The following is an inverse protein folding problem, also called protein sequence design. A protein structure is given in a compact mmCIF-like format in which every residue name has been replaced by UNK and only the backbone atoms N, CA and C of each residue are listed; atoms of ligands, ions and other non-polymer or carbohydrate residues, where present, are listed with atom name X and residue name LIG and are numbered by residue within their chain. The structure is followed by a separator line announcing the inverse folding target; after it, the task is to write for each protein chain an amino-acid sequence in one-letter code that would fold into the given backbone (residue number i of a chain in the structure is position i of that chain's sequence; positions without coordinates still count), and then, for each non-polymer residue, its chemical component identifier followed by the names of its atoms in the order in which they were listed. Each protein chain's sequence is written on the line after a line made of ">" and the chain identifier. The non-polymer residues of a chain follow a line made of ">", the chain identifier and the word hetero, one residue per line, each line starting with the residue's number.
data_IF_035866129814
#
_entry.id   IF_035866129814
#
_cell.length_a   1.000
_cell.length_b   1.000
_cell.length_c   1.000
_cell.angle_alpha   90.00
_cell.angle_beta   90.00
_cell.angle_gamma   90.00
#
_symmetry.space_group_name_H-M   'P 1'
#
loop_
_entity.id
_entity.type
_entity.pdbx_description
1 polymer ?
#
# COMPACT_ATOMS: atom_id res chain seq x y z
N UNK A 1 -10.45 -28.53 -24.64
CA UNK A 1 -9.87 -26.96 -24.28
C UNK A 1 -11.13 -25.81 -24.53
N UNK A 2 -10.78 -25.35 -22.93
CA UNK A 2 -11.75 -24.35 -22.59
C UNK A 2 -11.31 -22.81 -23.06
N UNK A 3 -11.78 -22.32 -23.65
CA UNK A 3 -11.60 -20.67 -23.91
C UNK A 3 -13.29 -19.69 -23.84
N UNK A 4 -12.28 -18.62 -22.95
CA UNK A 4 -13.09 -17.52 -22.30
C UNK A 4 -12.67 -16.49 -22.67
N UNK A 5 -13.22 -15.32 -22.93
CA UNK A 5 -13.33 -13.93 -22.67
C UNK A 5 -13.14 -13.73 -21.28
N UNK A 6 -12.48 -13.01 -20.75
CA UNK A 6 -12.26 -12.29 -19.33
C UNK A 6 -11.66 -10.67 -19.79
N UNK A 7 -13.14 -10.12 -19.22
CA UNK A 7 -13.24 -9.04 -19.10
C UNK A 7 -12.91 -8.84 -17.38
N UNK A 8 -11.95 -7.59 -17.14
CA UNK A 8 -11.25 -7.84 -15.84
C UNK A 8 -11.80 -6.45 -15.36
N UNK A 9 -12.55 -5.93 -14.84
CA UNK A 9 -12.42 -4.43 -13.72
C UNK A 9 -11.69 -4.43 -12.52
N UNK A 10 -10.85 -3.55 -12.22
CA UNK A 10 -10.41 -3.75 -10.77
C UNK A 10 -9.87 -2.47 -9.94
N UNK A 11 -10.57 -2.43 -8.83
CA UNK A 11 -10.32 -0.84 -7.93
C UNK A 11 -9.41 -1.42 -7.34
N UNK A 12 -8.26 -0.46 -6.88
CA UNK A 12 -6.57 -1.18 -6.60
C UNK A 12 -6.78 0.74 -5.68
N UNK A 13 -6.58 -0.06 -4.73
CA UNK A 13 -5.78 1.14 -3.75
C UNK A 13 -4.75 0.38 -2.77
N UNK A 14 -3.68 1.43 -2.74
CA UNK A 14 -2.33 0.85 -1.94
C UNK A 14 -2.34 2.15 -1.34
N UNK A 15 -2.14 2.43 -0.05
CA UNK A 15 -2.41 2.90 1.08
C UNK A 15 -1.43 2.17 2.56
N UNK A 16 -1.07 3.67 3.09
CA UNK A 16 -0.56 3.36 4.86
C UNK A 16 -1.40 3.49 5.87
N UNK A 17 -1.95 2.59 6.59
CA UNK A 17 -2.74 2.89 7.92
C UNK A 17 -2.21 3.87 9.13
N UNK A 18 -1.87 5.04 8.70
CA UNK A 18 -1.35 6.23 9.52
C UNK A 18 -1.94 5.67 11.18
N UNK A 19 -3.13 5.61 11.26
CA UNK A 19 -3.50 4.85 12.69
C UNK A 19 -2.66 3.84 13.43
N UNK A 20 -2.04 3.43 12.77
CA UNK A 20 -0.94 2.63 13.58
C UNK A 20 0.10 3.14 13.72
N UNK A 21 0.50 4.26 13.52
CA UNK A 21 1.83 4.97 14.04
C UNK A 21 1.38 4.81 15.60
N UNK A 22 2.66 4.94 16.39
CA UNK A 22 2.43 5.24 17.62
C UNK A 22 3.77 6.15 17.91
N UNK A 23 3.55 6.62 19.25
CA UNK A 23 4.63 8.10 19.66
C UNK A 23 4.72 7.95 21.19
N UNK A 24 6.11 8.23 21.41
CA UNK A 24 6.39 8.20 22.72
C UNK A 24 6.47 10.05 22.47
N UNK A 25 5.90 10.12 23.66
CA UNK A 25 6.03 11.99 23.83
C UNK A 25 7.29 11.81 25.63
N UNK A 26 8.37 12.83 24.94
CA UNK A 26 9.00 12.79 26.71
C UNK A 26 9.31 14.22 26.54
N UNK A 27 7.89 14.95 27.47
CA UNK A 27 7.85 16.00 27.76
C UNK A 27 9.28 16.73 28.33
N UNK A 28 9.86 16.26 29.20
CA UNK A 28 11.20 16.59 30.21
C UNK A 28 12.30 17.33 28.93
N UNK A 29 12.90 16.20 28.04
CA UNK A 29 13.34 16.04 27.32
C UNK A 29 12.80 16.73 25.96
N UNK A 30 11.49 17.37 25.76
CA UNK A 30 11.22 17.88 24.39
C UNK A 30 11.43 16.43 23.05
N UNK A 31 10.99 15.71 23.09
CA UNK A 31 11.29 14.80 22.19
C UNK A 31 10.06 13.72 21.88
N UNK A 32 9.70 13.39 20.82
CA UNK A 32 8.44 12.43 19.92
C UNK A 32 9.36 11.85 19.35
N UNK A 33 9.20 10.47 19.93
CA UNK A 33 9.64 8.85 18.88
C UNK A 33 8.56 8.69 18.09
N UNK A 34 9.12 8.51 16.82
CA UNK A 34 7.88 7.59 16.22
C UNK A 34 8.14 6.34 16.03
N UNK A 35 7.33 5.29 16.39
CA UNK A 35 7.32 3.65 16.15
C UNK A 35 6.36 2.91 15.23
N UNK A 36 6.82 2.21 15.13
CA UNK A 36 5.99 1.01 14.13
C UNK A 36 5.82 2.15 13.14
N UNK A 37 6.26 2.57 11.62
CA UNK A 37 5.30 2.64 10.57
C UNK A 37 5.07 1.56 10.06
N UNK A 38 3.78 1.82 9.41
CA UNK A 38 3.13 0.49 8.71
C UNK A 38 3.76 0.45 7.47
N UNK A 39 3.09 -1.08 7.18
CA UNK A 39 3.54 -1.43 5.55
C UNK A 39 2.48 -1.30 4.68
N UNK A 40 2.78 -0.69 3.19
CA UNK A 40 1.62 -0.60 2.76
C UNK A 40 0.68 -1.39 3.01
N UNK A 41 -0.52 -1.72 2.56
CA UNK A 41 -1.62 -2.23 2.24
C UNK A 41 -2.23 -2.07 0.86
N UNK A 42 -2.27 -3.26 0.54
CA UNK A 42 -3.03 -2.90 -1.01
C UNK A 42 -4.51 -3.82 -1.06
N UNK A 43 -5.04 -3.17 -1.59
CA UNK A 43 -6.65 -3.91 -1.26
C UNK A 43 -7.21 -3.50 -2.96
N UNK A 44 -7.34 -4.82 -3.53
CA UNK A 44 -7.88 -5.50 -4.91
C UNK A 44 -9.39 -5.86 -4.94
N UNK A 45 -10.47 -4.72 -5.16
CA UNK A 45 -11.52 -5.03 -5.69
C UNK A 45 -11.69 -5.77 -6.96
N UNK A 46 -11.65 -6.90 -7.25
CA UNK A 46 -11.95 -6.97 -9.24
C UNK A 46 -13.39 -7.71 -8.99
N UNK A 47 -13.89 -7.22 -10.42
CA UNK A 47 -15.34 -7.89 -11.44
C UNK A 47 -14.90 -7.80 -12.22
N UNK A 48 -14.60 -9.79 -12.68
CA UNK A 48 -14.67 -10.64 -13.49
C UNK A 48 -16.15 -10.93 -14.55
N UNK A 49 -15.92 -10.34 -15.64
CA UNK A 49 -16.83 -11.27 -16.59
C UNK A 49 -16.53 -12.37 -17.39
N UNK A 50 -16.96 -13.41 -17.40
CA UNK A 50 -16.85 -14.56 -18.07
C UNK A 50 -17.45 -14.29 -19.37
N UNK A 51 -16.60 -14.66 -20.73
CA UNK A 51 -18.00 -14.65 -21.68
C UNK A 51 -16.99 -16.51 -22.48
N UNK A 52 -17.71 -17.57 -22.30
CA UNK A 52 -17.47 -18.40 -22.96
C UNK A 52 -17.37 -18.36 -25.02
N UNK A 53 -16.64 -18.28 -24.98
CA UNK A 53 -16.27 -18.13 -26.31
C UNK A 53 -15.83 -19.26 -27.52
N UNK A 54 -15.91 -20.53 -26.71
CA UNK A 54 -16.16 -21.88 -27.43
C UNK A 54 -17.39 -22.58 -27.74
N UNK A 55 -18.47 -21.91 -26.67
CA UNK A 55 -19.55 -22.61 -26.45
C UNK A 55 -19.72 -24.10 -26.58
N UNK A 56 -19.01 -25.02 -25.91
CA UNK A 56 -18.82 -26.27 -25.57
C UNK A 56 -20.05 -26.26 -24.78
N UNK A 57 -20.79 -27.25 -25.31
CA UNK A 57 -21.69 -27.86 -24.14
C UNK A 57 -20.99 -29.07 -23.23
N UNK A 58 -20.11 -29.54 -23.74
CA UNK A 58 -19.05 -30.70 -23.31
C UNK A 58 -18.29 -30.54 -22.10
N UNK A 59 -17.50 -29.20 -22.07
CA UNK A 59 -16.60 -28.82 -21.19
C UNK A 59 -16.70 -27.64 -20.78
N UNK A 60 -17.99 -27.27 -20.01
CA UNK A 60 -18.46 -25.88 -19.51
C UNK A 60 -17.38 -25.38 -18.51
N UNK A 61 -16.91 -24.15 -18.32
CA UNK A 61 -16.44 -23.94 -17.27
C UNK A 61 -17.15 -24.17 -15.60
N UNK A 62 -16.77 -24.46 -14.88
CA UNK A 62 -16.83 -24.78 -13.60
C UNK A 62 -15.93 -23.99 -12.22
N UNK A 63 -17.10 -24.10 -11.03
CA UNK A 63 -16.27 -23.15 -10.16
C UNK A 63 -14.43 -23.42 -9.87
N UNK A 64 -13.80 -24.61 -9.94
CA UNK A 64 -12.63 -24.38 -9.92
C UNK A 64 -12.00 -23.54 -11.04
N UNK A 65 -12.48 -23.48 -12.16
CA UNK A 65 -11.87 -23.16 -13.03
C UNK A 65 -12.01 -21.23 -12.64
N UNK A 66 -12.62 -20.69 -12.29
CA UNK A 66 -13.34 -19.52 -12.62
C UNK A 66 -12.44 -19.31 -10.62
N UNK A 67 -12.20 -20.04 -10.16
CA UNK A 67 -11.46 -19.64 -8.93
C UNK A 67 -9.64 -19.26 -9.11
N UNK A 68 -9.18 -20.42 -10.22
CA UNK A 68 -7.81 -20.61 -10.86
C UNK A 68 -7.64 -18.99 -11.42
N UNK A 69 -8.54 -18.70 -12.27
CA UNK A 69 -8.71 -17.35 -12.91
C UNK A 69 -8.97 -16.18 -12.43
N UNK A 70 -9.60 -15.99 -11.36
CA UNK A 70 -9.80 -15.19 -10.30
C UNK A 70 -7.78 -15.30 -9.39
N UNK A 71 -7.31 -15.84 -9.22
CA UNK A 71 -6.26 -16.16 -8.70
C UNK A 71 -5.46 -15.64 -9.22
N UNK A 72 -5.57 -15.82 -10.76
CA UNK A 72 -4.32 -16.12 -11.71
C UNK A 72 -4.01 -14.34 -12.28
N UNK A 73 -5.28 -13.95 -12.52
CA UNK A 73 -5.99 -12.10 -12.64
C UNK A 73 -5.40 -11.73 -11.31
N UNK A 74 -5.42 -11.70 -10.30
CA UNK A 74 -5.34 -11.06 -9.04
C UNK A 74 -3.42 -11.19 -9.11
N UNK A 75 -2.88 -12.29 -9.41
CA UNK A 75 -1.65 -11.94 -9.39
C UNK A 75 -0.86 -11.22 -10.32
N UNK A 76 -1.33 -11.39 -11.19
CA UNK A 76 -1.01 -10.32 -12.12
C UNK A 76 -1.24 -9.17 -12.33
N UNK A 77 -2.55 -8.85 -11.47
CA UNK A 77 -3.29 -7.40 -10.83
C UNK A 77 -1.64 -6.70 -9.83
N UNK A 78 -1.42 -7.80 -9.05
CA UNK A 78 -0.20 -7.43 -8.09
C UNK A 78 1.30 -7.46 -8.56
N UNK A 79 1.70 -7.51 -9.50
CA UNK A 79 2.58 -7.23 -10.69
C UNK A 79 2.84 -5.83 -11.03
N UNK A 80 1.73 -6.18 -11.65
CA UNK A 80 1.85 -4.63 -11.90
C UNK A 80 1.50 -3.32 -11.32
N UNK A 81 1.10 -3.91 -10.16
CA UNK A 81 0.91 -2.63 -8.98
C UNK A 81 2.64 -2.51 -8.64
N UNK A 82 3.11 -3.63 -8.46
CA UNK A 82 4.47 -3.02 -7.83
C UNK A 82 5.22 -2.36 -8.68
N UNK A 83 4.94 -2.40 -10.33
CA UNK A 83 5.25 -1.33 -11.20
C UNK A 83 4.85 -0.17 -12.04
N UNK A 84 3.56 -0.17 -11.18
CA UNK A 84 3.07 1.23 -11.10
C UNK A 84 3.00 2.33 -10.45
N UNK A 85 2.77 3.20 -10.63
CA UNK A 85 3.18 4.88 -9.70
C UNK A 85 2.15 4.71 -8.56
N UNK A 86 1.46 3.53 -8.09
CA UNK A 86 0.37 3.80 -6.74
C UNK A 86 1.33 3.48 -5.59
N UNK A 87 2.28 2.87 -5.65
CA UNK A 87 3.07 2.01 -4.70
C UNK A 87 3.80 3.60 -4.38
N UNK A 88 4.61 4.20 -5.27
CA UNK A 88 5.36 5.45 -5.00
C UNK A 88 4.07 6.62 -4.61
N UNK A 89 3.06 6.25 -5.49
CA UNK A 89 2.57 7.66 -4.46
C UNK A 89 2.03 7.70 -2.93
N UNK A 90 1.68 6.28 -2.73
CA UNK A 90 1.16 6.23 -1.55
C UNK A 90 2.62 6.27 -0.39
N UNK A 91 3.53 6.03 -0.71
CA UNK A 91 4.74 6.78 -0.31
C UNK A 91 5.18 8.13 -0.35
N UNK A 92 5.01 8.92 -0.95
CA UNK A 92 4.93 10.52 -1.70
C UNK A 92 3.96 10.97 -0.14
N UNK A 93 2.63 10.26 -0.25
CA UNK A 93 1.25 10.79 0.77
C UNK A 93 1.95 10.57 2.22
N UNK A 94 2.85 9.10 2.74
CA UNK A 94 3.25 9.01 3.99
C UNK A 94 4.47 9.92 3.93
N UNK A 95 5.17 10.49 3.19
CA UNK A 95 6.58 11.48 3.58
C UNK A 95 5.82 12.59 3.78
N UNK A 96 4.40 13.06 2.91
CA UNK A 96 3.54 14.27 3.39
C UNK A 96 3.57 14.61 4.50
N UNK A 97 2.29 13.19 5.22
CA UNK A 97 2.11 13.49 6.56
C UNK A 97 3.03 13.32 7.76
N UNK A 98 4.01 12.51 7.30
CA UNK A 98 5.39 12.60 8.01
C UNK A 98 5.81 13.95 8.38
N UNK A 99 6.11 14.71 6.89
CA UNK A 99 6.51 16.04 7.17
C UNK A 99 5.69 16.94 7.97
N UNK A 100 4.40 16.36 7.79
CA UNK A 100 3.26 18.21 8.78
C UNK A 100 3.89 17.70 10.33
N UNK A 101 4.27 16.57 10.87
CA UNK A 101 4.86 15.84 12.31
C UNK A 101 6.15 16.88 12.34
N UNK A 102 6.74 16.59 11.55
CA UNK A 102 8.08 17.37 11.44
C UNK A 102 8.29 18.62 11.82
N UNK A 103 7.30 19.47 11.12
CA UNK A 103 7.37 20.59 11.37
C UNK A 103 6.36 21.42 12.38
N UNK A 104 5.96 20.45 12.69
CA UNK A 104 5.07 21.07 14.03
C UNK A 104 6.34 20.51 14.82
N UNK A 105 7.12 19.43 15.51
CA UNK A 105 8.36 19.35 16.32
C UNK A 105 9.16 20.50 16.42
N UNK A 106 9.79 20.99 14.83
CA UNK A 106 10.68 21.78 14.62
C UNK A 106 9.74 23.20 15.00
N UNK A 107 8.67 23.30 14.72
CA UNK A 107 8.30 25.06 15.16
C UNK A 107 8.19 24.87 16.74
N UNK A 108 8.02 23.70 17.60
CA UNK A 108 8.06 23.82 18.67
C UNK A 108 8.86 24.55 19.92
N UNK A 109 10.06 23.66 18.78
CA UNK A 109 11.56 23.76 19.75
C UNK A 109 11.58 21.84 20.09
N UNK A 110 11.00 21.59 19.48
CA UNK A 110 10.94 20.13 19.99
C UNK A 110 11.89 18.96 18.90
N UNK A 111 12.42 17.96 19.47
CA UNK A 111 13.17 16.99 18.22
C UNK A 111 12.24 15.71 18.18
N UNK A 112 11.95 15.68 16.85
CA UNK A 112 11.55 14.17 16.52
C UNK A 112 12.96 13.24 16.15
N UNK A 113 12.14 12.27 16.81
CA UNK A 113 13.19 10.73 16.63
C UNK A 113 12.44 9.76 16.34
N UNK A 114 13.29 8.81 15.26
CA UNK A 114 12.37 7.12 14.89
C UNK A 114 13.28 6.36 15.16
N UNK A 115 13.30 5.36 16.30
CA UNK A 115 14.40 4.19 16.39
C UNK A 115 15.63 4.84 17.15
N UNK A 116 15.07 5.67 17.83
CA UNK A 116 16.44 6.45 18.14
C UNK A 116 17.01 7.30 17.96
N UNK A 117 17.26 7.48 16.11
CA UNK A 117 17.41 8.41 15.80
C UNK A 117 17.18 9.80 15.23
N UNK A 118 17.33 10.99 15.61
CA UNK A 118 16.85 12.13 15.44
C UNK A 118 16.63 12.46 13.52
N UNK A 119 15.46 12.71 13.87
CA UNK A 119 15.14 13.19 12.12
C UNK A 119 14.70 14.71 12.31
N UNK A 120 15.88 15.09 11.14
CA UNK A 120 15.56 16.75 11.30
C UNK A 120 15.18 17.47 10.14
N UNK A 121 14.96 16.46 8.70
CA UNK A 121 14.74 17.21 7.65
C UNK A 121 13.91 16.18 6.66
N UNK A 122 13.30 16.34 5.75
CA UNK A 122 12.51 15.57 4.81
C UNK A 122 13.48 14.74 4.43
N UNK A 123 14.14 14.90 3.79
CA UNK A 123 15.39 13.51 3.55
C UNK A 123 16.05 12.84 4.73
N UNK A 124 15.49 13.12 6.01
CA UNK A 124 15.97 12.40 6.88
C UNK A 124 14.81 11.27 7.01
N UNK A 125 14.10 11.48 6.93
CA UNK A 125 12.27 10.99 6.80
C UNK A 125 12.48 9.75 5.82
N UNK A 126 12.63 10.15 4.18
CA UNK A 126 12.77 9.29 3.41
C UNK A 126 13.79 7.96 3.63
N UNK A 127 15.04 8.58 3.76
CA UNK A 127 15.99 7.77 4.33
C UNK A 127 16.14 6.52 5.47
N UNK A 128 15.60 7.09 6.69
CA UNK A 128 15.43 6.48 8.05
C UNK A 128 14.30 6.03 8.22
N UNK A 129 13.44 6.36 7.65
CA UNK A 129 11.62 6.01 7.73
C UNK A 129 11.24 4.92 6.78
N UNK A 130 10.98 5.12 5.56
CA UNK A 130 10.49 4.94 4.54
C UNK A 130 10.99 3.99 3.78
N UNK A 131 12.28 4.57 3.87
CA UNK A 131 13.45 3.16 2.80
C UNK A 131 13.87 2.44 3.93
#
# INVERSE_FOLDING_TARGET
>A
EKKALIVANADVLVMYDLRQLQYEIDENNKTVTSKNIPKPELKINQDLHFYDVNQSRFNPFNAQDYNKINKKVKTELTKKIEKSSLKSNAKNRLLSELSKILILTNTMGWTLKYDGREVKTDKDIELKIIN
#
